data_IF_701832559070
#
_entry.id   IF_701832559070
#
_cell.length_a   1.000
_cell.length_b   1.000
_cell.length_c   1.000
_cell.angle_alpha   90.00
_cell.angle_beta   90.00
_cell.angle_gamma   90.00
#
_symmetry.space_group_name_H-M   'P 1'
#
loop_
_entity.id
_entity.type
_entity.pdbx_description
1 polymer ?
#
# COMPACT_ATOMS: atom_id res chain seq x y z
N UNK A 1 -63.78 -10.81 4.42
CA UNK A 1 -64.61 -11.64 5.04
C UNK A 1 -63.64 -13.22 5.21
N UNK A 2 -63.90 -13.84 6.36
CA UNK A 2 -63.38 -15.18 6.79
C UNK A 2 -62.34 -15.27 7.41
N UNK A 3 -62.62 -14.62 9.19
CA UNK A 3 -62.02 -14.95 9.95
C UNK A 3 -61.38 -16.84 10.34
N UNK A 4 -60.46 -17.37 10.77
CA UNK A 4 -60.44 -18.35 11.60
C UNK A 4 -59.15 -18.33 12.64
N UNK A 5 -58.91 -17.81 13.83
CA UNK A 5 -59.01 -18.65 15.21
C UNK A 5 -58.49 -19.72 15.53
N UNK A 6 -57.47 -19.61 16.22
CA UNK A 6 -56.99 -20.12 17.88
C UNK A 6 -56.92 -21.65 17.59
N UNK A 7 -55.78 -21.90 18.20
CA UNK A 7 -55.88 -23.19 19.26
C UNK A 7 -54.04 -23.01 20.00
N UNK A 8 -54.08 -22.84 21.23
CA UNK A 8 -53.78 -23.05 22.02
C UNK A 8 -53.18 -24.37 22.51
N UNK A 9 -52.04 -24.83 22.40
CA UNK A 9 -52.00 -26.51 23.93
C UNK A 9 -50.44 -26.24 25.00
N UNK A 10 -51.16 -25.45 25.94
CA UNK A 10 -50.05 -25.58 27.16
C UNK A 10 -50.31 -27.21 27.62
N UNK A 11 -48.53 -27.60 27.67
CA UNK A 11 -48.20 -28.20 28.72
C UNK A 11 -47.06 -28.08 29.69
N UNK A 12 -47.48 -28.21 30.80
CA UNK A 12 -46.73 -28.51 32.14
C UNK A 12 -46.11 -29.59 32.32
N UNK A 13 -45.18 -30.28 32.47
CA UNK A 13 -44.19 -31.34 33.24
C UNK A 13 -43.28 -30.86 34.11
N UNK A 14 -43.62 -30.88 34.75
CA UNK A 14 -43.20 -31.46 36.44
C UNK A 14 -41.44 -31.67 36.77
N UNK A 15 -40.91 -30.70 37.71
CA UNK A 15 -39.97 -30.70 38.51
C UNK A 15 -39.40 -32.37 39.01
N UNK A 16 -38.18 -32.63 38.80
CA UNK A 16 -37.97 -33.50 39.84
C UNK A 16 -35.91 -33.18 39.91
N UNK A 17 -35.88 -32.64 41.32
CA UNK A 17 -34.61 -32.72 42.31
C UNK A 17 -34.10 -33.68 42.41
N UNK A 18 -32.90 -33.95 42.09
CA UNK A 18 -32.29 -35.34 42.86
C UNK A 18 -30.45 -34.44 43.12
N UNK A 19 -30.62 -34.24 44.57
CA UNK A 19 -29.19 -33.83 45.16
C UNK A 19 -28.99 -35.08 45.69
N UNK A 20 -27.46 -35.21 44.87
CA UNK A 20 -25.92 -35.83 45.91
C UNK A 20 -24.69 -35.96 44.98
N UNK A 21 -24.08 -35.14 46.16
CA UNK A 21 -22.82 -35.72 46.13
C UNK A 21 -21.10 -35.09 45.94
N UNK A 22 -20.63 -34.36 46.15
CA UNK A 22 -19.34 -33.58 46.55
C UNK A 22 -18.59 -34.89 46.53
N UNK A 23 -17.15 -34.23 45.34
CA UNK A 23 -16.21 -34.69 44.97
C UNK A 23 -14.89 -33.60 44.23
N UNK A 24 -14.68 -32.81 45.41
CA UNK A 24 -13.89 -32.03 45.01
C UNK A 24 -12.42 -32.68 44.60
N UNK A 25 -12.13 -32.14 43.44
CA UNK A 25 -10.64 -32.39 43.01
C UNK A 25 -10.59 -30.94 41.61
N UNK A 26 -9.11 -30.89 42.48
CA UNK A 26 -8.66 -29.79 41.82
C UNK A 26 -8.34 -29.59 40.41
N UNK A 27 -8.71 -29.32 39.70
CA UNK A 27 -8.53 -29.20 38.13
C UNK A 27 -7.84 -28.09 38.16
N UNK A 28 -6.65 -27.67 38.39
CA UNK A 28 -5.95 -26.81 38.04
C UNK A 28 -6.06 -26.36 36.38
N UNK A 29 -7.00 -25.55 36.08
CA UNK A 29 -7.47 -24.55 34.90
C UNK A 29 -6.29 -23.59 34.98
N UNK A 30 -5.97 -24.49 33.63
CA UNK A 30 -4.58 -23.76 32.64
C UNK A 30 -5.36 -22.95 32.33
N UNK A 31 -5.15 -22.03 32.56
CA UNK A 31 -5.86 -20.80 31.90
C UNK A 31 -4.98 -20.31 30.34
N UNK A 32 -5.83 -20.58 29.75
CA UNK A 32 -5.36 -20.10 28.42
C UNK A 32 -5.50 -19.10 28.32
N UNK A 33 -3.83 -18.54 28.43
CA UNK A 33 -4.01 -16.80 28.19
C UNK A 33 -4.38 -16.89 26.73
N UNK A 34 -5.64 -16.49 26.17
CA UNK A 34 -5.72 -16.06 25.01
C UNK A 34 -4.88 -14.89 24.69
N UNK A 35 -4.12 -15.29 23.81
CA UNK A 35 -3.18 -14.38 23.52
C UNK A 35 -3.88 -13.53 22.40
N UNK A 36 -4.72 -12.00 22.94
CA UNK A 36 -4.81 -11.23 22.14
C UNK A 36 -4.10 -11.45 20.84
N UNK A 37 -4.45 -11.59 19.60
CA UNK A 37 -4.19 -11.71 18.16
C UNK A 37 -4.23 -10.03 17.96
N UNK A 38 -2.51 -9.17 18.13
CA UNK A 38 -2.76 -8.31 17.97
C UNK A 38 -2.40 -7.73 16.09
N UNK A 39 -3.27 -7.18 16.05
CA UNK A 39 -3.71 -6.62 14.39
C UNK A 39 -3.26 -5.55 14.34
N UNK A 40 -2.55 -5.24 13.32
CA UNK A 40 -2.13 -3.61 12.93
C UNK A 40 -2.51 -3.64 11.18
N UNK A 41 -3.36 -2.35 10.48
CA UNK A 41 -3.31 -1.84 9.71
C UNK A 41 -2.63 -0.58 8.56
N UNK A 42 -1.94 -1.04 7.85
CA UNK A 42 -1.26 -0.50 7.18
C UNK A 42 -1.62 0.35 5.59
N UNK A 43 -1.15 1.35 5.67
CA UNK A 43 -1.75 2.16 4.82
C UNK A 43 -0.58 2.02 3.71
N UNK A 44 -0.36 1.75 2.81
CA UNK A 44 0.93 1.70 1.51
C UNK A 44 0.55 2.15 0.37
N UNK A 45 1.78 2.85 -0.07
CA UNK A 45 1.58 3.08 -1.75
C UNK A 45 1.72 1.94 -2.55
N UNK A 46 0.98 2.62 -3.71
CA UNK A 46 0.48 1.01 -4.08
C UNK A 46 1.18 0.05 -5.21
N UNK A 47 2.89 0.99 -5.12
CA UNK A 47 4.13 0.51 -5.42
C UNK A 47 4.61 -0.12 -4.62
N UNK A 48 4.20 -0.25 -3.79
CA UNK A 48 4.87 -1.37 -2.45
C UNK A 48 4.02 -2.72 -1.92
N UNK A 49 2.53 -3.02 -2.76
CA UNK A 49 2.12 -4.26 -2.89
C UNK A 49 2.95 -5.22 -2.66
N UNK A 50 3.55 -5.42 -3.54
CA UNK A 50 4.23 -6.78 -4.07
C UNK A 50 5.62 -7.03 -2.56
N UNK A 51 6.10 -5.83 -2.47
CA UNK A 51 7.01 -6.13 -0.93
C UNK A 51 6.47 -5.68 0.37
N UNK A 52 5.40 -5.16 0.16
CA UNK A 52 4.90 -4.80 1.84
C UNK A 52 4.00 -6.20 1.85
N UNK A 53 3.64 -6.70 0.89
CA UNK A 53 2.64 -8.54 0.94
C UNK A 53 4.04 -9.11 1.61
N UNK A 54 5.05 -9.38 1.09
CA UNK A 54 6.50 -10.53 1.16
C UNK A 54 6.43 -9.89 2.81
N UNK A 55 6.77 -8.50 3.00
CA UNK A 55 7.45 -8.26 4.56
C UNK A 55 6.08 -8.38 5.44
N UNK A 56 4.80 -8.37 5.24
CA UNK A 56 3.79 -9.04 6.25
C UNK A 56 3.72 -10.55 6.70
N UNK A 57 4.32 -11.12 5.58
CA UNK A 57 4.53 -12.31 5.66
C UNK A 57 5.49 -13.21 6.85
N UNK A 58 7.07 -12.57 6.33
CA UNK A 58 7.90 -12.32 7.23
C UNK A 58 8.10 -11.77 8.24
N UNK A 59 7.31 -10.77 8.71
CA UNK A 59 6.93 -10.17 10.06
C UNK A 59 6.13 -10.80 11.07
N UNK A 60 4.95 -11.65 10.07
CA UNK A 60 4.18 -12.62 10.84
C UNK A 60 4.65 -13.88 11.66
N UNK A 61 6.09 -14.09 10.52
CA UNK A 61 6.79 -15.01 10.40
C UNK A 61 7.33 -15.40 11.70
N UNK A 62 8.18 -13.79 12.04
CA UNK A 62 9.32 -13.27 13.29
C UNK A 62 8.48 -12.98 14.39
N UNK A 63 7.25 -12.80 14.25
CA UNK A 63 6.42 -12.37 15.55
C UNK A 63 5.29 -13.15 15.01
N UNK A 64 4.78 -14.33 16.13
CA UNK A 64 3.88 -15.41 16.12
C UNK A 64 2.72 -14.67 17.05
N UNK A 65 1.37 -14.72 16.46
CA UNK A 65 0.44 -13.74 16.99
C UNK A 65 0.29 -12.53 16.43
N UNK A 66 0.54 -12.23 15.63
CA UNK A 66 0.38 -10.85 15.19
C UNK A 66 -0.13 -10.73 13.54
N UNK A 67 -1.33 -10.00 12.97
CA UNK A 67 -1.91 -10.27 11.75
C UNK A 67 -1.22 -8.25 11.23
N UNK A 68 -0.98 -8.72 9.87
CA UNK A 68 -0.95 -6.93 9.30
C UNK A 68 -1.92 -6.99 8.11
N UNK A 69 -2.72 -6.54 8.48
CA UNK A 69 -3.52 -6.30 6.80
C UNK A 69 -3.30 -4.63 6.16
N UNK A 70 -3.32 -4.85 5.30
CA UNK A 70 -3.05 -3.76 3.83
C UNK A 70 -3.90 -2.91 3.33
N UNK A 71 -4.26 -1.71 2.91
CA UNK A 71 -4.71 -0.66 2.36
C UNK A 71 -3.71 -0.40 1.40
N UNK A 72 -3.99 -0.38 -0.18
CA UNK A 72 -2.76 -0.32 -0.67
C UNK A 72 -3.64 0.70 -1.74
N UNK A 73 -2.94 1.96 -2.21
CA UNK A 73 -3.54 3.06 -2.97
C UNK A 73 -2.63 4.31 -3.35
N UNK A 74 -2.83 5.36 -4.06
CA UNK A 74 -2.13 6.25 -3.92
C UNK A 74 -2.25 6.95 -2.95
N UNK A 75 -0.76 7.37 -2.53
CA UNK A 75 -0.10 7.95 -1.20
C UNK A 75 -1.04 9.25 -1.41
N UNK A 76 -1.62 9.95 -2.03
CA UNK A 76 -2.32 11.15 -2.02
C UNK A 76 -3.45 10.73 -1.07
N UNK A 77 -4.49 9.93 -1.61
CA UNK A 77 -5.88 9.42 -1.53
C UNK A 77 -5.75 8.61 0.12
N UNK A 78 -4.66 8.23 0.33
CA UNK A 78 -4.25 7.55 1.71
C UNK A 78 -3.84 8.18 2.56
N UNK A 79 -3.67 9.38 2.38
CA UNK A 79 -2.94 10.50 3.09
C UNK A 79 -4.09 11.31 3.53
N UNK A 80 -4.88 11.04 2.29
CA UNK A 80 -6.60 11.95 2.98
C UNK A 80 -7.25 11.34 3.88
N UNK A 81 -7.54 10.09 3.37
CA UNK A 81 -8.41 8.97 4.18
C UNK A 81 -7.99 9.06 5.76
N UNK A 82 -6.29 9.29 5.74
CA UNK A 82 -6.53 8.95 7.08
C UNK A 82 -6.40 10.85 7.79
N UNK A 83 -6.26 11.77 7.40
CA UNK A 83 -6.82 13.27 8.04
C UNK A 83 -8.34 12.74 8.19
N UNK A 84 -8.83 12.10 7.49
CA UNK A 84 -10.44 12.43 7.83
C UNK A 84 -10.92 11.30 8.49
N UNK A 85 -10.12 10.64 9.13
CA UNK A 85 -9.93 9.63 10.58
C UNK A 85 -9.94 8.04 10.25
N UNK A 86 -9.68 7.76 9.14
CA UNK A 86 -9.21 6.09 8.96
C UNK A 86 -8.82 5.48 10.05
N UNK A 87 -8.75 4.52 10.26
CA UNK A 87 -7.94 3.67 11.30
C UNK A 87 -6.81 3.08 10.92
N UNK A 88 -5.80 3.66 10.54
CA UNK A 88 -4.45 3.16 10.16
C UNK A 88 -3.39 3.13 11.50
N UNK A 89 -2.60 2.30 11.34
CA UNK A 89 -1.65 2.14 12.30
C UNK A 89 -0.42 2.56 11.49
N UNK A 90 -0.31 2.42 10.93
CA UNK A 90 1.56 2.48 10.02
C UNK A 90 0.61 3.09 8.55
N UNK A 91 1.58 4.24 8.15
CA UNK A 91 1.59 5.11 6.66
C UNK A 91 2.87 4.91 6.24
N UNK A 92 2.78 4.22 4.76
CA UNK A 92 3.99 4.20 4.24
C UNK A 92 3.58 4.72 3.05
N UNK A 93 4.37 6.00 2.61
CA UNK A 93 3.87 6.64 1.04
C UNK A 93 5.12 6.89 0.35
N UNK A 94 5.11 7.01 -0.83
CA UNK A 94 5.91 7.18 -1.97
C UNK A 94 6.27 8.61 -2.25
N UNK A 95 6.10 9.01 -1.24
CA UNK A 95 6.95 10.66 -1.38
C UNK A 95 6.81 11.63 0.35
N UNK A 96 7.82 12.46 0.48
CA UNK A 96 7.55 12.96 1.16
C UNK A 96 6.49 14.47 1.51
N UNK A 97 5.90 14.55 0.94
CA UNK A 97 5.02 15.59 0.24
C UNK A 97 3.32 15.26 1.01
N UNK A 98 3.09 13.97 0.71
CA UNK A 98 2.02 12.95 0.70
C UNK A 98 2.21 12.85 2.65
N UNK A 99 3.62 12.17 3.14
CA UNK A 99 3.89 12.13 4.31
C UNK A 99 3.38 13.01 4.93
N UNK A 100 3.84 14.83 4.65
CA UNK A 100 4.10 15.85 5.24
C UNK A 100 2.42 16.30 5.53
N UNK A 101 1.73 15.49 4.57
CA UNK A 101 0.33 15.91 4.86
C UNK A 101 -0.20 15.55 6.16
N UNK A 102 0.35 14.05 6.44
CA UNK A 102 -0.04 13.03 7.91
C UNK A 102 0.92 13.86 8.71
N UNK A 103 1.91 14.27 8.92
CA UNK A 103 2.74 14.89 10.28
C UNK A 103 2.73 15.97 10.37
N UNK A 104 2.30 17.08 9.55
CA UNK A 104 2.04 18.20 9.48
C UNK A 104 1.03 18.79 10.64
N UNK A 105 -0.19 18.04 10.61
CA UNK A 105 -1.43 18.28 11.65
C UNK A 105 -1.19 17.51 12.60
N UNK A 106 0.19 16.38 12.86
CA UNK A 106 0.47 15.70 13.96
C UNK A 106 -0.75 14.45 13.91
N UNK A 107 -0.44 13.78 12.89
CA UNK A 107 -1.32 12.75 13.14
C UNK A 107 -0.41 11.27 13.18
N UNK A 108 0.61 11.77 13.05
CA UNK A 108 2.26 10.46 13.30
C UNK A 108 2.52 10.30 14.87
N UNK A 109 2.51 9.54 15.21
CA UNK A 109 3.63 9.37 16.21
C UNK A 109 4.83 8.99 16.24
N UNK A 110 5.34 10.36 16.31
CA UNK A 110 7.09 10.99 16.48
C UNK A 110 7.29 11.14 14.81
N UNK A 111 8.21 11.28 14.31
CA UNK A 111 9.12 11.82 12.98
C UNK A 111 8.78 9.91 11.91
N UNK A 112 8.70 10.58 10.76
CA UNK A 112 8.45 9.41 9.91
C UNK A 112 10.10 9.53 9.53
N UNK A 113 10.32 8.09 8.82
CA UNK A 113 11.68 7.45 8.76
C UNK A 113 11.26 7.19 7.23
N UNK A 114 12.71 7.92 6.42
CA UNK A 114 13.16 7.33 4.62
C UNK A 114 13.66 5.70 5.10
N UNK A 115 12.97 5.02 4.14
CA UNK A 115 13.44 3.41 4.55
C UNK A 115 13.66 3.07 2.74
N UNK A 116 13.12 3.45 1.96
CA UNK A 116 13.12 3.45 0.61
C UNK A 116 13.73 4.52 -0.35
N UNK A 117 13.71 4.35 -1.16
CA UNK A 117 14.17 5.78 -2.60
C UNK A 117 13.34 4.24 -3.94
N UNK A 118 13.05 5.64 -5.09
CA UNK A 118 12.38 4.94 -6.22
C UNK A 118 12.72 6.02 -7.41
N UNK A 119 13.08 5.43 -8.63
CA UNK A 119 12.75 6.71 -9.54
C UNK A 119 11.66 5.66 -10.87
N UNK A 120 11.35 6.87 -11.70
CA UNK A 120 10.79 6.33 -12.62
C UNK A 120 11.44 5.99 -14.00
N UNK A 121 10.51 5.04 -14.65
CA UNK A 121 10.99 4.41 -16.08
C UNK A 121 9.38 4.46 -17.04
N UNK A 122 10.03 4.26 -18.47
CA UNK A 122 8.56 4.69 -19.18
C UNK A 122 8.46 3.12 -19.22
N UNK A 123 7.04 2.81 -18.79
CA UNK A 123 6.77 1.39 -18.70
C UNK A 123 5.84 1.73 -20.47
N UNK A 124 6.05 0.25 -20.94
CA UNK A 124 5.91 -0.02 -22.30
C UNK A 124 5.08 -1.84 -22.51
N UNK A 125 4.55 -1.82 -23.43
CA UNK A 125 4.14 -3.55 -23.96
C UNK A 125 4.90 -3.80 -24.58
N UNK A 126 5.54 -4.96 -23.92
CA UNK A 126 6.62 -6.30 -24.17
C UNK A 126 6.77 -5.97 -25.67
N UNK A 127 8.42 -5.87 -26.32
CA UNK A 127 8.90 -5.50 -27.52
C UNK A 127 8.77 -4.36 -27.84
N UNK A 128 8.17 -3.07 -26.76
CA UNK A 128 8.08 -1.86 -27.50
C UNK A 128 7.60 -1.52 -28.73
N UNK A 129 6.23 -2.30 -28.82
CA UNK A 129 5.73 -1.88 -30.21
C UNK A 129 5.78 -0.58 -31.09
N UNK A 130 5.59 0.53 -29.76
CA UNK A 130 5.52 2.25 -29.96
C UNK A 130 6.81 2.95 -30.54
N UNK A 131 8.01 1.58 -30.36
CA UNK A 131 9.32 2.78 -30.89
C UNK A 131 10.14 3.70 -29.41
N UNK A 132 9.45 3.39 -28.61
CA UNK A 132 9.97 4.39 -27.49
C UNK A 132 11.12 4.29 -26.81
N UNK A 133 12.11 5.61 -26.95
CA UNK A 133 13.77 5.80 -26.65
C UNK A 133 13.79 6.70 -25.31
N UNK A 134 12.70 7.42 -25.56
CA UNK A 134 13.32 8.50 -24.09
C UNK A 134 11.54 9.32 -24.00
N UNK A 135 11.67 9.97 -23.06
CA UNK A 135 10.43 10.83 -22.40
C UNK A 135 10.15 12.43 -23.47
N UNK A 136 10.93 12.66 -24.61
CA UNK A 136 10.48 13.27 -25.06
C UNK A 136 9.55 12.65 -26.21
N UNK A 137 9.63 10.98 -26.83
CA UNK A 137 8.86 10.24 -27.70
C UNK A 137 7.53 10.43 -27.07
N UNK A 138 7.21 10.51 -25.75
CA UNK A 138 6.25 10.85 -25.37
C UNK A 138 4.81 12.01 -25.54
N UNK A 139 5.51 12.66 -26.30
CA UNK A 139 4.71 13.73 -26.83
C UNK A 139 4.49 13.99 -28.00
N UNK A 140 4.50 12.74 -29.26
CA UNK A 140 4.16 12.57 -30.83
C UNK A 140 2.63 12.35 -30.42
N UNK A 141 2.15 13.17 -31.53
CA UNK A 141 0.87 12.63 -32.00
C UNK A 141 0.34 11.82 -32.11
N UNK A 142 -0.77 11.57 -31.58
CA UNK A 142 -1.34 10.24 -31.59
C UNK A 142 -0.92 8.87 -30.33
N UNK A 143 0.13 9.15 -29.65
CA UNK A 143 0.42 8.24 -28.68
C UNK A 143 -0.51 8.34 -27.51
N UNK A 144 -0.76 6.90 -26.83
CA UNK A 144 -1.72 6.75 -25.74
C UNK A 144 -0.20 6.83 -24.54
N UNK A 145 -0.42 8.26 -23.84
CA UNK A 145 0.32 8.64 -22.89
C UNK A 145 -0.18 8.10 -21.71
N UNK A 146 -0.18 7.60 -20.23
CA UNK A 146 -1.53 7.39 -19.49
C UNK A 146 -0.12 7.81 -18.40
N UNK A 147 -0.39 8.62 -17.03
CA UNK A 147 0.46 8.95 -16.15
C UNK A 147 -0.63 8.87 -14.63
N UNK A 148 0.26 9.14 -13.48
CA UNK A 148 -0.50 9.44 -12.50
C UNK A 148 -1.23 11.14 -12.41
N UNK A 149 -1.62 11.26 -11.60
CA UNK A 149 -2.50 12.54 -11.76
C UNK A 149 -1.16 13.42 -10.96
N UNK A 150 -1.24 14.47 -10.87
CA UNK A 150 0.06 15.71 -10.34
C UNK A 150 -0.04 15.66 -8.66
N UNK A 151 -0.84 15.06 -8.28
CA UNK A 151 -1.35 15.20 -6.60
C UNK A 151 -0.38 13.76 -6.26
N UNK A 152 -0.63 12.86 -7.01
CA UNK A 152 0.19 11.54 -6.80
C UNK A 152 1.69 11.35 -6.87
N UNK A 153 2.18 10.91 -6.23
CA UNK A 153 3.78 10.37 -5.96
C UNK A 153 4.29 10.40 -7.64
N UNK A 154 3.78 9.45 -8.39
CA UNK A 154 4.22 8.82 -10.10
C UNK A 154 3.59 10.33 -10.21
N UNK A 155 2.80 10.86 -10.49
CA UNK A 155 2.38 11.99 -11.41
C UNK A 155 3.12 13.73 -10.75
N UNK A 156 3.38 13.77 -9.61
CA UNK A 156 4.81 14.73 -9.03
C UNK A 156 6.44 14.18 -9.77
N UNK A 157 6.33 13.24 -9.94
CA UNK A 157 7.56 12.67 -10.46
C UNK A 157 7.78 12.96 -11.74
N UNK A 158 6.64 12.47 -12.47
CA UNK A 158 6.67 12.94 -13.97
C UNK A 158 6.66 14.33 -14.74
N UNK A 159 5.77 15.30 -13.50
CA UNK A 159 5.78 16.20 -14.26
C UNK A 159 7.33 17.10 -13.61
N UNK A 160 8.14 16.76 -12.38
CA UNK A 160 9.18 17.20 -12.13
C UNK A 160 10.48 16.79 -13.24
N UNK A 161 10.46 15.59 -13.56
CA UNK A 161 11.33 15.13 -14.99
C UNK A 161 11.05 15.67 -16.33
N UNK A 162 9.99 15.70 -16.45
CA UNK A 162 9.21 16.78 -17.44
C UNK A 162 9.66 17.93 -17.80
N UNK A 163 9.98 18.73 -16.33
CA UNK A 163 10.20 20.17 -16.35
C UNK A 163 11.56 19.59 -16.43
N UNK A 164 12.73 19.24 -15.96
CA UNK A 164 13.84 18.48 -16.33
C UNK A 164 14.26 18.15 -17.59
N UNK A 165 13.35 18.27 -18.57
CA UNK A 165 14.01 17.95 -19.84
C UNK A 165 14.27 18.87 -20.69
N UNK A 166 15.17 18.77 -21.93
CA UNK A 166 15.43 19.58 -22.79
C UNK A 166 16.47 20.45 -21.90
N UNK A 167 17.10 20.15 -21.43
CA UNK A 167 18.38 21.41 -21.04
C UNK A 167 17.39 22.12 -19.59
N UNK A 168 16.52 21.82 -19.42
CA UNK A 168 15.04 22.21 -18.43
C UNK A 168 13.97 23.58 -18.99
N UNK A 169 14.52 23.51 -20.34
CA UNK A 169 13.30 23.64 -20.79
C UNK A 169 11.74 23.22 -21.01
N UNK A 170 12.08 22.32 -20.30
CA UNK A 170 11.04 20.86 -20.72
C UNK A 170 9.71 20.30 -21.98
N UNK A 171 9.43 19.31 -21.15
CA UNK A 171 8.64 18.73 -22.27
C UNK A 171 6.90 18.93 -21.81
N UNK A 172 6.03 19.14 -22.52
CA UNK A 172 5.00 19.19 -22.24
C UNK A 172 3.92 17.85 -22.47
N UNK A 173 3.93 17.22 -21.31
CA UNK A 173 3.62 15.85 -21.70
C UNK A 173 1.25 16.18 -21.72
N UNK A 174 0.91 15.24 -22.73
CA UNK A 174 -0.24 15.23 -22.76
C UNK A 174 -0.40 14.07 -22.36
N UNK A 175 -1.11 13.23 -21.25
CA UNK A 175 -1.79 12.32 -21.16
C UNK A 175 -3.35 12.09 -21.47
N UNK A 176 -3.57 11.30 -21.50
CA UNK A 176 -4.58 10.59 -22.38
C UNK A 176 -5.79 10.24 -21.13
N UNK A 177 -5.43 9.79 -20.26
CA UNK A 177 -5.81 9.62 -18.87
C UNK A 177 -4.66 9.75 -17.69
N UNK A 178 -5.24 10.55 -16.72
CA UNK A 178 -4.30 10.38 -15.20
C UNK A 178 -4.97 9.33 -14.03
N UNK A 179 -4.22 8.90 -13.71
CA UNK A 179 -4.57 7.63 -12.81
C UNK A 179 -4.32 7.89 -11.49
N UNK A 180 -5.14 7.57 -10.34
CA UNK A 180 -4.82 7.51 -8.84
C UNK A 180 -3.96 7.08 -8.06
N UNK A 181 -3.18 6.01 -8.86
CA UNK A 181 -2.06 6.00 -8.54
C UNK A 181 -1.52 4.37 -9.56
N UNK A 182 -0.19 4.32 -9.16
CA UNK A 182 0.70 3.94 -10.75
C UNK A 182 0.43 2.50 -11.10
N UNK A 183 -0.34 1.33 -10.21
CA UNK A 183 -0.79 0.32 -10.38
C UNK A 183 -1.51 0.11 -11.73
N UNK A 184 -2.48 0.98 -11.47
CA UNK A 184 -3.40 1.62 -12.29
C UNK A 184 -2.65 2.13 -14.00
N UNK A 185 -2.11 3.03 -13.47
CA UNK A 185 -1.26 3.23 -15.12
C UNK A 185 -0.61 2.05 -15.59
N UNK A 186 0.02 1.22 -14.51
CA UNK A 186 1.06 -0.11 -15.36
C UNK A 186 -0.53 -0.42 -15.96
N UNK A 187 -1.33 -0.95 -15.02
CA UNK A 187 -2.25 -1.85 -15.99
C UNK A 187 -3.05 -1.68 -17.17
N UNK A 188 -2.96 0.02 -17.21
CA UNK A 188 -3.73 0.48 -18.79
C UNK A 188 -2.34 0.14 -19.66
N UNK A 189 -1.09 0.01 -19.74
CA UNK A 189 0.03 -0.02 -20.45
C UNK A 189 -0.01 -1.75 -20.90
N UNK A 190 0.09 -2.64 -19.69
CA UNK A 190 0.01 -4.13 -19.93
C UNK A 190 -1.37 -4.90 -20.54
N UNK A 191 -2.35 -3.76 -20.39
CA UNK A 191 -4.12 -4.23 -21.10
C UNK A 191 -3.67 -3.93 -22.96
N UNK A 192 -2.77 -2.67 -22.88
CA UNK A 192 -3.16 -2.44 -24.01
C UNK A 192 -3.92 -1.13 -24.32
N UNK A 193 -4.48 -0.61 -23.42
CA UNK A 193 -4.87 0.57 -23.50
C UNK A 193 -4.45 1.77 -23.45
N UNK A 194 -3.31 2.00 -22.97
CA UNK A 194 -1.95 2.64 -23.00
C UNK A 194 -0.79 2.27 -23.98
N UNK A 195 -0.52 2.77 -24.78
CA UNK A 195 0.92 2.74 -25.60
C UNK A 195 2.35 2.97 -24.79
N UNK A 196 1.82 3.55 -23.38
CA UNK A 196 3.34 4.08 -23.02
C UNK A 196 2.84 4.15 -21.82
N UNK A 197 3.26 3.83 -20.19
CA UNK A 197 2.81 4.84 -19.04
C UNK A 197 4.13 5.29 -17.82
N UNK A 198 4.14 6.54 -17.35
CA UNK A 198 4.78 6.77 -16.29
C UNK A 198 4.94 6.14 -15.61
N UNK A 199 5.68 5.20 -14.97
CA UNK A 199 5.60 4.19 -13.41
C UNK A 199 6.71 4.29 -12.84
N UNK A 200 7.50 3.43 -11.67
CA UNK A 200 8.65 3.38 -11.10
C UNK A 200 8.83 2.14 -12.07
N UNK A 201 10.51 2.02 -11.60
CA UNK A 201 11.40 0.86 -12.16
C UNK A 201 10.86 -0.66 -11.53
N UNK A 202 10.42 -0.41 -9.89
CA UNK A 202 10.42 -1.48 -9.81
C UNK A 202 8.91 -2.04 -10.28
N UNK A 203 7.41 -0.83 -10.47
CA UNK A 203 6.77 -1.56 -10.73
C UNK A 203 6.64 -2.51 -11.95
N UNK A 204 7.81 -2.24 -12.76
CA UNK A 204 7.83 -3.27 -14.11
C UNK A 204 8.51 -4.45 -13.99
N UNK A 205 9.52 -3.90 -12.74
CA UNK A 205 10.43 -5.58 -12.20
C UNK A 205 9.34 -6.40 -11.73
N UNK A 206 8.11 -5.62 -11.09
CA UNK A 206 7.09 -6.73 -10.33
C UNK A 206 6.25 -7.43 -11.43
N UNK A 207 6.32 -6.51 -12.74
CA UNK A 207 5.07 -6.89 -13.68
C UNK A 207 5.49 -8.74 -14.68
N UNK A 208 6.97 -9.23 -13.91
CA UNK A 208 6.62 -10.18 -14.44
C UNK A 208 6.99 -10.72 -15.93
N UNK A 209 7.59 -9.69 -16.85
CA UNK A 209 8.18 -9.17 -18.20
C UNK A 209 6.62 -9.14 -18.69
N UNK A 210 5.32 -8.82 -18.04
CA UNK A 210 3.71 -7.55 -18.90
C UNK A 210 4.51 -6.96 -19.24
N UNK A 211 5.67 -6.11 -18.90
CA UNK A 211 5.82 -5.22 -19.29
C UNK A 211 7.30 -4.59 -19.44
N UNK A 212 7.94 -4.25 -20.20
CA UNK A 212 8.94 -3.43 -20.68
C UNK A 212 9.55 -2.19 -20.13
N UNK A 213 10.49 -1.66 -19.75
CA UNK A 213 10.88 -0.60 -19.00
C UNK A 213 11.97 0.18 -19.89
N UNK A 214 11.79 1.39 -20.26
CA UNK A 214 12.51 2.19 -21.28
C UNK A 214 12.68 3.34 -20.16
N UNK A 215 14.43 3.09 -20.27
CA UNK A 215 14.69 4.24 -19.09
C UNK A 215 15.10 5.62 -19.32
N UNK A 216 14.97 6.42 -19.03
CA UNK A 216 15.35 8.22 -18.87
C UNK A 216 15.96 8.60 -18.01
N UNK A 217 16.85 9.57 -18.86
CA UNK A 217 18.22 10.41 -17.63
C UNK A 217 17.37 11.60 -17.12
N UNK A 218 16.30 12.16 -17.44
CA UNK A 218 15.48 13.03 -16.60
C UNK A 218 15.34 12.10 -15.07
N UNK A 219 14.52 11.29 -15.08
CA UNK A 219 14.08 10.32 -13.78
C UNK A 219 14.90 10.45 -13.16
N UNK A 220 16.14 10.78 -12.98
CA UNK A 220 17.21 10.86 -11.80
C UNK A 220 16.72 12.54 -11.12
N UNK A 221 16.55 13.51 -11.51
CA UNK A 221 15.61 14.87 -11.37
C UNK A 221 14.86 14.56 -10.22
N UNK A 222 14.18 13.62 -10.38
CA UNK A 222 12.80 13.08 -9.99
C UNK A 222 12.84 11.95 -8.84
N UNK A 223 14.12 11.76 -7.84
CA UNK A 223 13.94 10.55 -7.27
C UNK A 223 13.16 11.26 -6.25
N UNK A 224 11.84 9.92 -6.10
CA UNK A 224 11.05 10.04 -4.83
C UNK A 224 11.74 8.86 -3.84
N UNK A 225 11.40 9.53 -2.32
CA UNK A 225 11.80 9.22 -1.32
C UNK A 225 10.44 8.54 -0.26
N UNK A 226 10.76 7.51 0.30
CA UNK A 226 9.64 6.23 0.67
C UNK A 226 9.36 6.43 2.24
N UNK A 227 8.82 7.26 3.10
CA UNK A 227 8.81 7.68 4.19
C UNK A 227 7.70 6.34 4.37
N UNK A 228 7.95 6.18 5.66
CA UNK A 228 6.99 5.39 6.75
C UNK A 228 6.99 5.65 8.18
N UNK A 229 5.78 6.46 9.10
CA UNK A 229 5.35 6.39 10.20
C UNK A 229 4.47 5.40 10.66
N UNK A 230 4.30 5.56 12.34
CA UNK A 230 3.11 5.27 12.77
C UNK A 230 2.41 5.87 13.08
N UNK A 231 1.40 5.75 13.00
CA UNK A 231 -0.53 6.90 13.57
C UNK A 231 -0.32 7.00 14.91
N UNK A 232 -0.58 8.37 15.22
CA UNK A 232 -0.79 8.90 16.90
C UNK A 232 -1.95 8.32 17.21
N UNK A 233 -2.91 7.47 16.45
CA UNK A 233 -4.36 7.16 17.02
C UNK A 233 -4.29 5.95 16.80
N UNK A 234 -3.12 5.08 16.45
CA UNK A 234 -3.10 3.61 16.34
C UNK A 234 -3.13 2.32 18.11
N UNK A 235 -3.96 1.99 17.70
CA UNK A 235 -4.76 0.72 18.85
C UNK A 235 -3.45 -0.17 18.96
N UNK A 236 -2.50 0.14 18.45
CA UNK A 236 -1.50 -1.57 18.50
C UNK A 236 -0.47 -0.66 18.18
N UNK A 237 0.00 0.70 18.91
CA UNK A 237 1.75 1.34 18.83
C UNK A 237 2.39 0.31 18.97
N UNK A 238 2.86 -0.80 19.68
CA UNK A 238 4.06 -1.76 20.00
C UNK A 238 4.26 -2.14 18.79
N UNK A 239 3.22 -3.15 18.43
CA UNK A 239 3.08 -3.53 17.16
C UNK A 239 3.41 -3.15 15.63
N UNK A 240 2.93 -1.83 16.13
CA UNK A 240 3.25 -0.94 14.38
C UNK A 240 4.56 -0.65 14.77
N UNK A 241 5.18 -0.18 15.63
CA UNK A 241 6.72 0.34 15.89
C UNK A 241 7.36 -1.10 14.93
N UNK A 242 6.90 -1.91 15.98
CA UNK A 242 7.86 -3.31 15.85
C UNK A 242 7.73 -3.52 14.20
N UNK A 243 6.64 -3.28 13.20
CA UNK A 243 6.58 -3.69 12.21
C UNK A 243 7.40 -2.44 11.51
N UNK A 244 7.41 -1.20 11.33
CA UNK A 244 7.98 -0.17 11.13
C UNK A 244 9.57 -0.31 11.15
N UNK A 245 10.59 -0.34 12.33
CA UNK A 245 11.45 -1.62 12.60
C UNK A 245 11.99 -2.58 11.93
N UNK A 246 11.18 -3.54 11.59
CA UNK A 246 11.04 -4.60 10.77
C UNK A 246 11.59 -4.39 9.31
N UNK A 247 10.34 -3.50 8.50
CA UNK A 247 10.71 -2.83 7.09
C UNK A 247 12.28 -1.82 7.17
N UNK A 248 12.53 -1.34 8.35
CA UNK A 248 14.27 -0.84 8.21
C UNK A 248 15.18 -1.50 8.51
N UNK A 249 14.68 -3.22 8.80
CA UNK A 249 15.65 -4.25 9.23
C UNK A 249 16.49 -4.48 8.21
N UNK A 250 17.67 -5.20 8.48
CA UNK A 250 18.47 -5.61 6.98
C UNK A 250 17.79 -7.01 6.27
N UNK A 251 16.50 -7.61 7.17
CA UNK A 251 15.84 -8.36 6.26
C UNK A 251 14.65 -7.63 5.19
N UNK A 252 14.14 -6.41 5.78
CA UNK A 252 13.02 -5.49 5.14
C UNK A 252 13.87 -4.71 4.40
N UNK A 253 15.25 -4.54 4.53
CA UNK A 253 15.84 -3.38 3.30
C UNK A 253 16.37 -4.58 2.03
N UNK A 254 16.74 -5.85 2.38
CA UNK A 254 17.03 -7.10 1.10
C UNK A 254 15.91 -7.10 1.06
N UNK A 255 14.70 -7.30 0.61
CA UNK A 255 13.20 -7.48 0.34
C UNK A 255 13.39 -6.48 -0.63
N UNK A 256 13.33 -5.15 -0.19
CA UNK A 256 13.08 -3.91 -1.22
C UNK A 256 14.10 -4.12 -1.93
N UNK A 257 15.36 -3.98 -1.74
CA UNK A 257 16.42 -4.05 -2.44
C UNK A 257 16.47 -5.07 -3.64
N UNK A 258 16.00 -6.30 -3.28
CA UNK A 258 15.75 -7.28 -4.23
C UNK A 258 14.58 -6.75 -4.98
N UNK A 259 13.64 -6.44 -4.63
CA UNK A 259 12.67 -5.66 -5.91
C UNK A 259 13.29 -4.22 -6.99
N UNK A 260 14.25 -4.15 -6.27
CA UNK A 260 14.71 -3.09 -7.23
C UNK A 260 14.54 -1.35 -6.61
N UNK A 261 14.21 -1.16 -5.51
CA UNK A 261 14.00 -0.15 -4.74
C UNK A 261 16.08 0.54 -3.90
N UNK A 262 15.62 1.54 -4.48
CA UNK A 262 16.91 2.17 -3.62
C UNK A 262 17.19 2.06 -2.29
N UNK A 263 18.24 2.35 -2.08
CA UNK A 263 18.66 3.43 -0.58
C UNK A 263 18.22 4.52 0.12
N UNK A 264 17.30 4.16 0.75
CA UNK A 264 16.95 5.60 1.69
C UNK A 264 17.78 6.69 1.77
#
# INVERSE_FOLDING_TARGET
MRRVAAAVVGILVAVLLSACGATTTGAAGSASSASGQHAITVFAAASLKQTFTELGQQFKAAHPGTAVAFSFGGSSDLAAQVDNGAPADVFASADTKNMDKVTGPGLADGAAKDFATNVLTIAVRPGNPSGITGLADLTRPGLKLVECAAQVPCGSAAHAAAKAADNGAGVALKPVSEESNVTDVLGKVISGEADAGLVYVTDVKGAGGKADSVPFPESSAAVNRYPIAVMRDSKDKETARAFVEFVNSAAGRKVLADAGFGAP
#
